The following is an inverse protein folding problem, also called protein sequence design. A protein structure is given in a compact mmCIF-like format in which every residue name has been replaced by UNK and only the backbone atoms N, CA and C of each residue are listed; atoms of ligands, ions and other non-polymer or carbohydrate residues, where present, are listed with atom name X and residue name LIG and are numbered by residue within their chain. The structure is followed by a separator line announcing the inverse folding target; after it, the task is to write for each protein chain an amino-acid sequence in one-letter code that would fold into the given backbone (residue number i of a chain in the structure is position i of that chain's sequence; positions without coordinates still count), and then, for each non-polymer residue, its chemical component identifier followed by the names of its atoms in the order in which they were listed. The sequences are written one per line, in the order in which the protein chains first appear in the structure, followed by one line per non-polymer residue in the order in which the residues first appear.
data_IF_162278387539
#
_entry.id   IF_162278387539
#
_cell.length_a   1.000
_cell.length_b   1.000
_cell.length_c   1.000
_cell.angle_alpha   90.00
_cell.angle_beta   90.00
_cell.angle_gamma   90.00
#
_symmetry.space_group_name_H-M   'P 1'
#
loop_
_entity.id
_entity.type
_entity.pdbx_description
1 polymer ?
#
# COMPACT_ATOMS: atom_id res chain seq x y z
N UNK A 1 10.33 -8.11 -9.26
CA UNK A 1 9.07 -8.77 -8.70
C UNK A 1 8.54 -9.36 -9.52
N UNK A 2 8.26 -10.99 -9.08
CA UNK A 2 7.48 -11.65 -9.90
C UNK A 2 5.84 -11.82 -9.15
N UNK A 3 5.08 -10.91 -10.21
CA UNK A 3 3.79 -10.68 -9.37
C UNK A 3 2.75 -12.44 -8.73
N UNK A 4 3.24 -13.35 -9.44
CA UNK A 4 2.49 -14.77 -9.12
C UNK A 4 3.54 -15.30 -7.70
N UNK A 5 4.57 -14.63 -7.32
CA UNK A 5 4.92 -15.14 -5.50
C UNK A 5 4.11 -13.95 -4.67
N UNK A 6 3.61 -12.82 -5.15
CA UNK A 6 3.12 -11.84 -4.27
C UNK A 6 1.71 -12.12 -3.50
N UNK A 7 1.70 -11.20 -2.17
CA UNK A 7 -0.09 -11.79 -1.73
C UNK A 7 -0.15 -9.91 -1.75
N UNK A 8 -1.22 -10.38 -2.32
CA UNK A 8 -2.71 -9.42 -1.99
C UNK A 8 -2.34 -8.98 -0.63
N UNK A 9 -2.27 -7.47 -0.12
CA UNK A 9 -2.53 -7.31 1.08
C UNK A 9 -3.32 -5.84 0.78
N UNK A 10 -4.42 -5.71 1.75
CA UNK A 10 -5.09 -5.13 1.90
C UNK A 10 -4.73 -3.66 2.93
N UNK A 11 -4.66 -2.69 2.38
CA UNK A 11 -5.03 -1.20 3.55
C UNK A 11 -5.72 -0.37 3.98
N UNK A 12 -6.22 -0.45 5.02
CA UNK A 12 -7.48 0.79 5.22
C UNK A 12 -6.49 2.03 5.00
N UNK A 13 -7.02 2.70 3.72
CA UNK A 13 -6.43 4.07 3.99
C UNK A 13 -7.61 5.12 3.19
N UNK A 14 -7.99 6.40 3.38
CA UNK A 14 -8.82 7.24 2.74
C UNK A 14 -8.26 7.88 1.76
N UNK A 15 -8.30 7.39 0.93
CA UNK A 15 -7.73 8.02 -0.13
C UNK A 15 -9.00 9.09 -0.93
N UNK A 16 -9.62 9.37 -0.99
CA UNK A 16 -10.92 10.32 -0.89
C UNK A 16 -9.84 11.64 -1.29
N UNK A 17 -10.08 11.81 -2.69
CA UNK A 17 -9.95 13.46 -3.48
C UNK A 17 -8.37 12.74 -3.85
N UNK A 18 -7.96 11.29 -4.55
CA UNK A 18 -6.69 11.25 -4.79
C UNK A 18 -6.89 10.29 -6.26
N UNK A 19 -5.97 10.35 -7.18
CA UNK A 19 -6.12 9.33 -8.06
C UNK A 19 -5.07 8.44 -8.16
N UNK A 20 -5.63 7.34 -8.66
CA UNK A 20 -4.44 6.00 -8.56
C UNK A 20 -2.92 6.24 -8.39
N UNK A 21 -2.79 7.39 -9.54
CA UNK A 21 -1.16 7.52 -9.54
C UNK A 21 -0.31 8.08 -8.22
N UNK A 22 -1.40 9.05 -7.37
CA UNK A 22 -1.34 9.52 -6.29
C UNK A 22 -0.96 8.81 -5.19
N UNK A 23 -1.89 7.80 -4.88
CA UNK A 23 -2.13 6.69 -3.91
C UNK A 23 -0.61 6.12 -4.28
N UNK A 24 -0.27 5.85 -5.55
CA UNK A 24 0.59 4.85 -5.46
C UNK A 24 2.31 5.73 -5.39
N UNK A 25 1.90 6.99 -5.49
CA UNK A 25 3.23 7.64 -5.27
C UNK A 25 3.39 8.23 -3.78
N UNK A 26 2.06 8.42 -3.42
CA UNK A 26 2.07 8.77 -1.66
C UNK A 26 2.89 7.10 -1.16
N UNK A 27 1.78 5.90 -1.17
CA UNK A 27 2.43 4.96 -0.99
C UNK A 27 4.70 4.23 -1.03
N UNK A 28 4.80 4.70 -2.02
CA UNK A 28 6.10 4.67 -2.55
C UNK A 28 6.97 5.88 -1.62
N UNK A 29 6.39 7.28 -1.57
CA UNK A 29 7.12 8.20 -0.87
C UNK A 29 7.09 7.73 0.84
N UNK A 30 6.02 7.04 1.57
CA UNK A 30 6.44 6.08 2.71
C UNK A 30 7.34 4.93 2.81
N UNK A 31 7.63 4.64 2.00
CA UNK A 31 8.18 3.60 1.81
C UNK A 31 7.44 2.22 1.61
N UNK A 32 6.50 1.98 1.11
CA UNK A 32 5.61 0.87 1.16
C UNK A 32 6.17 0.20 -0.43
N UNK A 33 6.39 -1.20 0.27
CA UNK A 33 7.17 -1.97 -1.21
C UNK A 33 6.07 -2.83 -2.12
N UNK A 34 5.84 -2.63 -3.70
CA UNK A 34 4.79 -3.70 -4.18
C UNK A 34 4.44 -3.00 -4.92
N UNK A 35 3.47 -3.61 -5.89
CA UNK A 35 2.24 -3.05 -6.76
C UNK A 35 1.30 -3.14 -6.83
N UNK A 36 0.69 -1.28 -6.64
CA UNK A 36 -0.65 -1.19 -5.97
C UNK A 36 -1.81 -1.47 -7.44
N UNK A 37 -2.47 -2.35 -6.37
CA UNK A 37 -3.38 -3.39 -7.76
C UNK A 37 -5.39 -2.92 -7.90
N UNK A 38 -5.03 -2.09 -6.78
CA UNK A 38 -6.43 -1.43 -6.53
C UNK A 38 -6.85 -0.57 -5.84
N UNK A 39 -7.08 0.69 -6.45
CA UNK A 39 -7.43 1.86 -5.31
C UNK A 39 -8.75 1.96 -5.28
N UNK A 40 -9.14 1.80 -3.92
CA UNK A 40 -10.66 2.64 -3.51
C UNK A 40 -11.03 3.56 -2.52
N UNK A 41 -12.08 4.28 -2.28
CA UNK A 41 -11.79 5.77 -1.35
C UNK A 41 -11.12 5.41 -0.07
N UNK A 42 -11.50 4.17 0.24
CA UNK A 42 -11.44 3.67 1.55
C UNK A 42 -10.83 2.45 2.28
N UNK A 43 -9.80 1.94 1.20
CA UNK A 43 -8.60 1.13 0.84
C UNK A 43 -8.05 0.84 -0.22
N UNK A 44 -6.55 0.54 -0.20
CA UNK A 44 -5.65 0.19 -1.14
C UNK A 44 -5.35 -1.21 -1.31
N UNK A 45 -4.99 -2.13 -2.49
CA UNK A 45 -4.66 -3.36 -2.51
C UNK A 45 -3.12 -3.07 -2.86
N UNK A 46 -2.19 -3.83 -2.66
CA UNK A 46 -1.08 -3.88 -3.38
C UNK A 46 -0.27 -5.10 -3.44
N UNK A 47 0.20 -5.88 -3.76
CA UNK A 47 0.81 -7.33 -4.02
C UNK A 47 2.17 -6.67 -3.91
N UNK A 48 2.55 -7.58 -2.77
CA UNK A 48 3.55 -7.24 -1.81
C UNK A 48 4.21 -9.14 -2.14
N UNK A 49 5.61 -8.96 -1.95
CA UNK A 49 6.40 -9.81 -2.08
C UNK A 49 6.61 -10.15 -0.47
N UNK A 50 6.59 -11.70 -0.28
CA UNK A 50 6.71 -11.91 1.60
C UNK A 50 7.43 -11.17 2.22
N UNK A 51 8.43 -11.27 1.69
CA UNK A 51 9.47 -10.78 2.57
C UNK A 51 9.62 -9.15 3.30
N UNK A 52 8.76 -8.31 2.19
CA UNK A 52 8.28 -6.83 2.69
C UNK A 52 6.56 -6.87 3.65
N UNK A 53 6.28 -7.91 3.62
CA UNK A 53 4.81 -8.01 4.39
C UNK A 53 5.08 -7.37 5.96
N UNK A 54 6.36 -7.51 6.90
CA UNK A 54 5.97 -7.49 7.95
C UNK A 54 6.42 -5.91 8.01
N UNK A 55 7.44 -5.34 7.29
CA UNK A 55 7.80 -4.09 6.78
C UNK A 55 7.13 -3.14 6.62
N UNK A 56 5.92 -3.51 5.43
CA UNK A 56 5.06 -2.51 5.16
C UNK A 56 4.32 -2.20 6.03
N UNK A 57 3.85 -3.73 6.86
CA UNK A 57 2.57 -3.44 7.93
C UNK A 57 3.14 -2.46 9.20
N UNK A 58 4.50 -2.12 9.28
CA UNK A 58 4.70 -1.28 10.61
C UNK A 58 5.12 0.48 10.10
N UNK A 59 5.36 0.11 8.42
CA UNK A 59 4.92 1.54 7.85
C UNK A 59 3.50 2.01 7.85
N UNK A 60 2.46 1.05 7.18
CA UNK A 60 1.18 1.35 7.68
C UNK A 60 0.65 1.54 8.89
N UNK A 61 1.09 1.68 9.88
CA UNK A 61 0.73 1.14 10.91
C UNK A 61 1.37 3.14 11.69
N UNK A 62 2.67 3.10 11.24
CA UNK A 62 2.79 4.59 10.86
C UNK A 62 1.94 5.58 10.46
N UNK A 63 1.51 5.52 9.26
CA UNK A 63 0.42 6.25 8.83
C UNK A 63 -0.52 6.49 9.19
N UNK A 64 -1.35 5.34 10.34
CA UNK A 64 -2.58 5.31 10.70
C UNK A 64 -2.44 6.30 12.25
N UNK A 65 -1.13 6.19 12.76
CA UNK A 65 -0.93 6.57 14.16
C UNK A 65 -0.55 8.58 13.51
N UNK A 66 -0.40 8.85 12.85
CA UNK A 66 -0.08 10.35 12.69
C UNK A 66 -1.28 11.37 12.45
N UNK A 67 -2.29 11.19 12.77
CA UNK A 67 -3.44 11.48 12.85
C UNK A 67 -3.49 11.99 14.37
#
# INVERSE_FOLDING_TARGET
MILSDTIKQKYKLNTTGMNSIEVARMLKDYGVRGFTMEVNKRYVIVAVPREDIKMNRKIMEGIRNED
#
